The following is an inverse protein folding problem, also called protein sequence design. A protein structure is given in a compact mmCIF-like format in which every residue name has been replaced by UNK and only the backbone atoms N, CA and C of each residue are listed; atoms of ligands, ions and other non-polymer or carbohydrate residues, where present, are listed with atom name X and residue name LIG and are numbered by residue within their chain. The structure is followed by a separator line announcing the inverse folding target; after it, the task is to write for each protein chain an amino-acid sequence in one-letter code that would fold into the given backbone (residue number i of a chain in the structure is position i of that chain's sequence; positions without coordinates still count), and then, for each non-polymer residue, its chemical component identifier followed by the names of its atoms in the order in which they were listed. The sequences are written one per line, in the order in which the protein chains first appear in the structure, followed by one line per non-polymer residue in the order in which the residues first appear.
data_IF_297714781575
#
_entry.id   IF_297714781575
#
_cell.length_a   1.000
_cell.length_b   1.000
_cell.length_c   1.000
_cell.angle_alpha   90.00
_cell.angle_beta   90.00
_cell.angle_gamma   90.00
#
_symmetry.space_group_name_H-M   'P 1'
#
loop_
_entity.id
_entity.type
_entity.pdbx_description
1 polymer ?
#
# COMPACT_ATOMS: atom_id res chain seq x y z
N UNK A 1 -33.14 -7.82 -4.98
CA UNK A 1 -32.69 -7.50 -3.57
C UNK A 1 -31.16 -7.39 -3.34
N UNK A 2 -30.63 -6.93 -3.35
CA UNK A 2 -29.79 -5.78 -2.98
C UNK A 2 -28.16 -5.85 -3.10
N UNK A 3 -28.05 -4.99 -3.81
CA UNK A 3 -26.51 -4.32 -3.60
C UNK A 3 -25.53 -4.62 -4.78
N UNK A 4 -25.68 -3.99 -5.95
CA UNK A 4 -24.73 -4.12 -7.23
C UNK A 4 -24.33 -2.52 -7.27
N UNK A 5 -23.89 -1.24 -6.13
CA UNK A 5 -23.18 0.04 -6.65
C UNK A 5 -22.00 -0.10 -5.71
N UNK A 6 -21.41 -1.39 -5.53
CA UNK A 6 -20.47 -1.19 -4.65
C UNK A 6 -19.00 -0.75 -5.38
N UNK A 7 -19.18 0.74 -5.19
CA UNK A 7 -18.17 2.28 -5.49
C UNK A 7 -17.02 1.44 -5.30
N UNK A 8 -16.17 1.60 -6.26
CA UNK A 8 -14.50 1.57 -6.48
C UNK A 8 -14.12 2.35 -5.11
N UNK A 9 -13.48 1.78 -4.09
CA UNK A 9 -12.82 2.11 -2.82
C UNK A 9 -12.07 3.31 -3.16
N UNK A 10 -11.13 3.01 -4.15
CA UNK A 10 -10.25 4.62 -5.10
C UNK A 10 -10.68 5.17 -5.30
N UNK A 11 -12.31 5.37 -6.64
CA UNK A 11 -12.81 6.36 -6.97
C UNK A 11 -13.35 7.01 -5.81
N UNK A 12 -14.37 6.36 -5.21
CA UNK A 12 -14.52 6.75 -3.50
C UNK A 12 -13.75 7.92 -2.97
N UNK A 13 -13.24 7.76 -2.72
CA UNK A 13 -11.65 8.58 -2.18
C UNK A 13 -11.14 9.82 -2.93
N UNK A 14 -11.35 9.06 -4.25
CA UNK A 14 -11.08 10.77 -5.01
C UNK A 14 -12.72 11.85 -5.63
N UNK A 15 -13.60 10.93 -4.90
CA UNK A 15 -14.46 12.10 -5.11
C UNK A 15 -14.89 13.05 -3.35
N UNK A 16 -14.35 12.31 -2.59
CA UNK A 16 -14.56 12.97 -1.18
C UNK A 16 -13.70 14.32 -1.44
N UNK A 17 -14.69 15.20 -0.46
CA UNK A 17 -13.97 16.43 -0.82
C UNK A 17 -12.59 16.62 -0.51
N UNK A 18 -11.72 17.42 -0.23
CA UNK A 18 -10.71 17.88 -0.27
C UNK A 18 -10.68 18.73 1.03
N UNK A 19 -9.62 18.49 1.83
CA UNK A 19 -9.35 19.38 3.18
C UNK A 19 -7.25 19.17 3.58
N UNK A 20 -7.28 20.31 4.06
CA UNK A 20 -5.44 20.42 4.16
C UNK A 20 -5.07 19.75 5.17
N UNK A 21 -4.16 18.59 4.46
CA UNK A 21 -3.22 17.60 5.39
C UNK A 21 -2.46 18.35 6.37
N UNK A 22 -2.22 18.00 7.44
CA UNK A 22 -1.00 18.45 8.59
C UNK A 22 0.19 17.95 8.28
N UNK A 23 1.29 17.67 8.51
CA UNK A 23 2.41 17.60 8.01
C UNK A 23 2.56 16.26 8.99
N UNK A 24 1.87 16.04 10.20
CA UNK A 24 2.20 14.68 10.49
C UNK A 24 0.87 13.62 9.83
N UNK A 25 0.22 14.07 9.24
CA UNK A 25 -0.70 12.87 8.32
C UNK A 25 -0.03 12.97 6.99
N UNK A 26 0.51 13.82 6.41
CA UNK A 26 1.30 13.44 5.32
C UNK A 26 2.27 12.59 5.51
N UNK A 27 3.04 12.56 6.62
CA UNK A 27 4.47 11.76 6.92
C UNK A 27 3.41 10.07 7.17
N UNK A 28 2.74 10.67 7.94
CA UNK A 28 1.68 8.72 8.26
C UNK A 28 1.64 8.34 7.26
N UNK A 29 1.02 9.09 5.68
CA UNK A 29 0.60 8.44 4.69
C UNK A 29 1.50 7.73 3.79
N UNK A 30 3.01 8.61 3.98
CA UNK A 30 3.88 8.32 3.22
C UNK A 30 4.62 6.64 3.91
N UNK A 31 4.46 7.17 5.21
CA UNK A 31 4.97 5.85 6.25
C UNK A 31 4.02 4.35 5.79
N UNK A 32 2.78 4.68 5.90
CA UNK A 32 2.11 2.93 5.41
C UNK A 32 2.12 2.84 4.17
N UNK A 33 2.01 4.12 3.35
CA UNK A 33 2.67 3.19 2.21
C UNK A 33 3.82 2.44 1.64
N UNK A 34 4.88 2.61 2.33
CA UNK A 34 6.17 1.70 2.94
C UNK A 34 5.64 0.93 3.67
N UNK A 35 5.31 0.95 4.77
CA UNK A 35 4.92 -0.24 5.54
C UNK A 35 4.13 -1.90 4.67
N UNK A 36 2.95 -0.93 4.56
CA UNK A 36 2.37 -2.44 3.67
C UNK A 36 2.62 -2.94 2.69
N UNK A 37 4.03 -1.60 1.96
CA UNK A 37 4.96 -2.51 1.00
C UNK A 37 6.06 -3.44 1.53
N UNK A 38 6.01 -2.95 2.67
CA UNK A 38 6.71 -3.98 3.61
C UNK A 38 6.70 -5.37 3.81
N UNK A 39 5.03 -5.53 4.76
CA UNK A 39 4.56 -6.19 4.13
C UNK A 39 4.43 -7.68 2.99
N UNK A 40 3.88 -7.00 2.16
CA UNK A 40 3.53 -7.63 0.75
C UNK A 40 5.02 -7.93 0.52
N UNK A 41 5.72 -7.37 0.49
CA UNK A 41 7.53 -8.15 0.14
C UNK A 41 8.07 -9.46 0.81
N UNK A 42 7.59 -9.31 2.23
CA UNK A 42 8.15 -10.31 3.06
C UNK A 42 7.28 -11.45 2.42
N UNK A 43 5.79 -11.05 2.26
CA UNK A 43 4.94 -12.62 2.13
C UNK A 43 5.29 -12.88 0.80
N UNK A 44 5.78 -11.89 -0.11
CA UNK A 44 6.24 -12.26 -1.72
C UNK A 44 7.48 -13.58 -1.21
N UNK A 45 9.00 -13.19 -0.67
CA UNK A 45 9.34 -13.75 -0.12
C UNK A 45 9.39 -15.57 0.28
N UNK A 46 8.53 -15.12 1.46
CA UNK A 46 8.05 -16.48 2.09
C UNK A 46 7.28 -17.36 1.32
N UNK A 47 6.33 -16.83 0.33
CA UNK A 47 5.56 -17.79 -0.49
C UNK A 47 6.43 -18.38 -1.36
N UNK A 48 7.64 -18.01 -1.85
CA UNK A 48 8.91 -18.24 -2.91
C UNK A 48 9.21 -19.31 -2.13
N UNK A 49 10.05 -19.32 -0.74
CA UNK A 49 10.53 -20.11 0.32
C UNK A 49 9.71 -21.23 0.65
N UNK A 50 8.75 -21.21 0.84
CA UNK A 50 7.79 -22.19 0.70
C UNK A 50 6.64 -22.85 -0.05
N UNK A 51 7.12 -22.67 -1.64
CA UNK A 51 6.65 -23.07 -2.43
C UNK A 51 5.27 -24.69 -2.29
N UNK A 52 4.57 -24.76 -2.78
CA UNK A 52 3.89 -25.82 -2.99
C UNK A 52 3.06 -25.88 -1.17
N UNK A 53 3.12 -25.35 -0.37
CA UNK A 53 2.64 -25.20 1.51
C UNK A 53 1.12 -24.77 1.41
N UNK A 54 0.85 -23.88 1.24
CA UNK A 54 -0.55 -22.99 1.25
C UNK A 54 -0.87 -21.89 0.55
N UNK A 55 -2.27 -21.78 0.09
CA UNK A 55 -2.47 -20.42 -0.82
C UNK A 55 -2.47 -19.37 0.16
N UNK A 56 -2.07 -19.59 1.28
CA UNK A 56 -2.38 -18.26 2.25
C UNK A 56 -1.71 -16.95 1.87
N UNK A 57 -0.11 -17.53 1.65
CA UNK A 57 0.79 -16.20 1.34
C UNK A 57 0.01 -15.36 -0.14
N UNK A 58 -0.14 -16.04 -1.00
CA UNK A 58 -0.83 -15.31 -2.31
C UNK A 58 -2.18 -14.57 -1.85
N UNK A 59 -2.84 -14.91 -0.96
CA UNK A 59 -4.01 -14.48 -0.41
C UNK A 59 -3.75 -13.00 0.08
N UNK A 60 -2.40 -13.20 1.28
CA UNK A 60 -2.01 -11.98 2.26
C UNK A 60 -1.41 -10.78 0.80
N UNK A 61 -0.50 -11.56 0.12
CA UNK A 61 0.32 -10.24 -0.96
C UNK A 61 -0.85 -9.70 -1.71
N UNK A 62 -1.75 -10.22 -2.13
CA UNK A 62 -3.26 -9.55 -2.89
C UNK A 62 -3.74 -8.97 -1.72
N UNK A 63 -3.90 -8.62 -0.24
CA UNK A 63 -4.31 -7.86 0.29
C UNK A 63 -3.54 -6.78 0.84
N UNK A 64 -2.62 -7.39 0.70
CA UNK A 64 -1.25 -5.79 1.31
C UNK A 64 -0.75 -5.14 -0.03
N UNK A 65 -1.33 -5.78 -1.40
CA UNK A 65 -1.33 -4.92 -2.65
C UNK A 65 -2.60 -4.16 -2.88
N UNK A 66 -4.08 -4.47 -2.15
CA UNK A 66 -4.82 -3.67 -1.93
C UNK A 66 -4.56 -2.50 -1.17
N UNK A 67 -4.11 -2.76 0.57
CA UNK A 67 -4.12 -2.09 1.52
C UNK A 67 -2.78 -0.39 0.57
N UNK A 68 -2.32 -1.27 -0.35
CA UNK A 68 -0.83 -0.21 -0.73
C UNK A 68 -1.79 0.52 -2.04
N UNK A 69 -2.55 0.20 -2.35
CA UNK A 69 -3.28 1.12 -4.14
C UNK A 69 -4.37 1.80 -2.99
N UNK A 70 -4.84 1.09 -1.53
CA UNK A 70 -5.65 2.45 -1.11
C UNK A 70 -4.50 3.98 -0.79
N UNK A 71 -3.81 3.40 0.06
CA UNK A 71 -2.84 4.61 0.49
C UNK A 71 -2.10 5.36 -1.03
N UNK A 72 -1.97 4.50 -1.77
CA UNK A 72 -1.82 5.34 -3.15
C UNK A 72 -2.63 6.20 -3.62
N UNK A 73 -3.62 5.80 -3.36
CA UNK A 73 -5.09 6.84 -4.04
C UNK A 73 -4.74 8.16 -3.05
N UNK A 74 -4.36 7.52 -1.88
CA UNK A 74 -4.25 9.22 -0.74
C UNK A 74 -3.60 10.05 -1.21
N UNK A 75 -1.79 9.25 -1.71
CA UNK A 75 -0.65 9.99 -2.37
C UNK A 75 -1.07 10.66 -3.46
N UNK A 76 -1.91 10.30 -4.40
CA UNK A 76 -2.26 10.74 -5.91
C UNK A 76 -3.18 11.90 -5.58
N UNK A 77 -4.59 11.92 -4.67
CA UNK A 77 -5.17 12.86 -4.46
C UNK A 77 -4.84 13.86 -3.83
N UNK A 78 -3.89 13.73 -2.81
CA UNK A 78 -3.20 14.95 -2.28
C UNK A 78 -1.59 15.43 -2.84
N UNK A 79 -1.27 14.76 -4.40
CA UNK A 79 -0.06 15.27 -4.72
C UNK A 79 1.17 15.28 -4.06
N UNK A 80 1.44 14.24 -3.25
CA UNK A 80 2.50 13.65 -2.52
C UNK A 80 3.34 12.58 -3.56
N UNK A 81 4.90 12.99 -3.30
CA UNK A 81 5.68 12.34 -3.72
C UNK A 81 5.80 10.74 -3.35
N UNK A 82 5.35 9.69 -4.27
CA UNK A 82 5.00 7.98 -3.57
C UNK A 82 6.67 7.68 -3.28
N UNK A 83 7.27 7.57 -2.34
CA UNK A 83 8.69 6.50 -1.95
C UNK A 83 8.50 5.14 -2.63
N UNK A 84 7.38 4.67 -3.26
CA UNK A 84 7.81 3.60 -3.95
C UNK A 84 8.06 3.82 -5.03
N UNK A 85 7.48 4.66 -5.97
CA UNK A 85 7.76 4.99 -7.13
C UNK A 85 8.69 5.21 -7.67
N UNK A 86 10.12 6.00 -6.36
CA UNK A 86 11.16 6.47 -6.17
C UNK A 86 11.97 5.56 -6.19
N UNK A 87 11.67 3.96 -5.23
CA UNK A 87 12.22 3.02 -5.44
C UNK A 87 12.39 2.37 -6.86
N UNK A 88 11.25 2.49 -7.67
CA UNK A 88 11.05 1.59 -8.82
C UNK A 88 9.93 0.34 -8.24
N UNK A 89 9.78 0.48 -6.96
CA UNK A 89 8.68 -0.67 -6.51
C UNK A 89 9.77 -1.82 -6.52
N UNK A 90 10.65 -1.73 -5.64
CA UNK A 90 11.98 -2.76 -6.04
C UNK A 90 11.77 -3.48 -4.14
N UNK A 91 11.20 -4.99 -4.25
CA UNK A 91 11.83 -5.71 -3.35
C UNK A 91 12.52 -5.30 -1.88
N UNK A 92 12.12 -4.79 -1.10
CA UNK A 92 12.72 -4.91 -0.16
C UNK A 92 13.97 -3.69 -0.01
N UNK A 93 13.61 -2.46 -0.72
CA UNK A 93 14.26 -1.23 -1.00
C UNK A 93 12.99 -0.56 -0.30
N UNK A 94 13.33 0.31 0.43
CA UNK A 94 12.53 1.79 0.85
C UNK A 94 12.90 2.71 1.14
N UNK A 95 12.48 3.99 1.53
CA UNK A 95 13.06 5.23 1.64
C UNK A 95 13.52 5.70 3.11
N UNK A 96 12.33 4.92 3.94
CA UNK A 96 12.24 5.02 5.27
C UNK A 96 13.17 4.29 5.70
N UNK A 97 14.23 5.09 6.45
CA UNK A 97 15.26 4.26 6.83
C UNK A 97 14.46 3.25 7.87
N UNK A 98 14.41 3.72 9.19
CA UNK A 98 13.46 2.25 9.81
C UNK A 98 12.63 1.36 9.20
N UNK A 99 12.32 1.51 8.36
CA UNK A 99 11.79 0.12 7.47
C UNK A 99 12.81 -0.52 7.04
N UNK A 100 13.70 0.04 6.49
CA UNK A 100 15.08 -0.61 5.90
C UNK A 100 15.41 -1.46 6.68
N UNK A 101 15.81 -1.25 8.07
CA UNK A 101 16.26 -1.91 8.82
C UNK A 101 15.62 -2.91 9.53
N UNK A 102 14.29 -3.29 9.60
CA UNK A 102 13.60 -3.93 10.16
C UNK A 102 13.64 -5.33 9.87
#
# INVERSE_FOLDING_TARGET
MDNDNIQDPIQYVMQLPYEELSEEEKAGILYMREEEKLARDVYAVLMKMYEGQTNTFANIVESEQRHMDMVKALIDKYGLEDPVEQTNDQIGVFINPFLQEK
#
